data_IF_883451418414
#
_entry.id   IF_883451418414
#
_cell.length_a   1.000
_cell.length_b   1.000
_cell.length_c   1.000
_cell.angle_alpha   90.00
_cell.angle_beta   90.00
_cell.angle_gamma   90.00
#
_symmetry.space_group_name_H-M   'P 1'
#
loop_
_entity.id
_entity.type
_entity.pdbx_description
1 polymer ?
#
# COMPACT_ATOMS: atom_id res chain seq x y z
N UNK A 1 -2.90 22.58 -23.97
CA UNK A 1 -2.64 21.84 -22.52
C UNK A 1 -1.65 22.65 -21.82
N UNK A 2 -1.50 23.54 -21.12
CA UNK A 2 -0.06 23.35 -20.25
C UNK A 2 0.44 22.77 -19.22
N UNK A 3 1.49 22.56 -19.15
CA UNK A 3 1.69 21.68 -18.32
C UNK A 3 1.75 22.16 -16.25
N UNK A 4 0.55 23.23 -16.62
CA UNK A 4 0.54 23.99 -14.84
C UNK A 4 -1.02 23.22 -13.93
N UNK A 5 -1.42 22.68 -15.06
CA UNK A 5 -2.85 22.07 -14.60
C UNK A 5 -3.11 20.95 -13.95
N UNK A 6 -2.22 19.83 -14.24
CA UNK A 6 -1.82 18.57 -13.73
C UNK A 6 -1.54 18.44 -12.53
N UNK A 7 -1.75 17.65 -11.38
CA UNK A 7 -1.52 17.48 -10.29
C UNK A 7 0.21 16.99 -10.15
N UNK A 8 0.66 17.44 -9.19
CA UNK A 8 2.19 17.24 -9.29
C UNK A 8 2.26 15.63 -8.56
N UNK A 9 3.90 15.08 -9.34
CA UNK A 9 3.71 13.56 -9.45
C UNK A 9 3.76 13.07 -7.60
N UNK A 10 4.53 14.26 -6.80
CA UNK A 10 4.17 13.96 -5.61
C UNK A 10 3.49 14.32 -4.88
N UNK A 11 2.77 14.84 -5.32
CA UNK A 11 1.03 15.35 -4.29
C UNK A 11 0.34 13.62 -4.71
N UNK A 12 0.22 13.49 -5.76
CA UNK A 12 -0.72 12.07 -6.22
C UNK A 12 0.07 11.00 -5.54
N UNK A 13 1.46 10.68 -5.36
CA UNK A 13 2.10 9.73 -4.63
C UNK A 13 1.81 10.21 -3.01
N UNK A 14 1.68 11.10 -2.41
CA UNK A 14 1.40 11.50 -1.24
C UNK A 14 -0.17 10.89 -1.07
N UNK A 15 -1.33 11.99 -1.52
CA UNK A 15 -2.41 10.95 -1.48
C UNK A 15 -2.91 9.39 -1.75
N UNK A 16 -2.03 9.06 -2.69
CA UNK A 16 -2.34 7.46 -3.00
C UNK A 16 -1.53 6.77 -1.44
N UNK A 17 -0.61 7.12 -0.95
CA UNK A 17 0.61 6.62 0.18
C UNK A 17 -0.63 6.83 1.50
N UNK A 18 -0.80 8.06 1.62
CA UNK A 18 -1.94 8.28 2.66
C UNK A 18 -3.45 7.12 2.34
N UNK A 19 -3.95 7.29 1.04
CA UNK A 19 -5.06 6.14 0.94
C UNK A 19 -4.50 4.91 0.96
N UNK A 20 -3.52 4.39 0.88
CA UNK A 20 -3.26 2.95 0.68
C UNK A 20 -2.61 2.73 2.51
N UNK A 21 -2.46 4.00 3.39
CA UNK A 21 -2.59 3.24 4.77
C UNK A 21 -3.96 3.78 5.51
N UNK A 22 -4.61 4.47 5.10
CA UNK A 22 -5.86 4.89 5.42
C UNK A 22 -6.78 3.46 5.41
N UNK A 23 -6.51 2.55 3.80
CA UNK A 23 -7.05 1.46 3.49
C UNK A 23 -6.73 0.63 4.33
N UNK A 24 -5.71 0.09 3.98
CA UNK A 24 -4.81 -0.71 5.28
C UNK A 24 -5.38 -0.98 6.52
N UNK A 25 -5.44 0.27 7.26
CA UNK A 25 -5.47 0.20 8.68
C UNK A 25 -7.18 -0.01 9.14
N UNK A 26 -8.09 0.77 7.83
CA UNK A 26 -9.65 0.72 8.22
C UNK A 26 -9.99 -0.96 7.85
N UNK A 27 -9.22 -1.36 6.59
CA UNK A 27 -9.16 -2.34 6.16
C UNK A 27 -9.07 -3.70 6.84
N UNK A 28 -7.94 -3.82 7.38
CA UNK A 28 -7.64 -4.89 8.90
C UNK A 28 -8.49 -4.59 10.25
N UNK A 29 -9.00 -3.52 10.16
CA UNK A 29 -9.95 -3.48 11.45
C UNK A 29 -11.01 -4.09 11.33
N UNK A 30 -11.69 -3.71 10.01
CA UNK A 30 -13.05 -4.72 9.46
C UNK A 30 -13.05 -6.06 9.57
N UNK A 31 -11.73 -6.46 8.64
CA UNK A 31 -11.19 -7.72 8.66
C UNK A 31 -11.13 -8.75 10.29
N UNK A 32 -10.73 -7.79 11.30
CA UNK A 32 -10.47 -8.44 12.06
C UNK A 32 -11.61 -8.51 13.02
N UNK A 33 -12.88 -7.41 12.83
CA UNK A 33 -14.16 -7.67 13.62
C UNK A 33 -15.15 -8.34 12.62
N UNK A 34 -14.89 -8.98 11.18
CA UNK A 34 -15.52 -9.91 10.55
C UNK A 34 -15.32 -11.38 11.01
N UNK A 35 -13.47 -11.15 11.21
CA UNK A 35 -13.58 -12.54 11.65
C UNK A 35 -12.93 -12.96 13.51
N UNK A 36 -13.42 -12.01 14.04
CA UNK A 36 -13.34 -12.12 15.47
C UNK A 36 -11.79 -12.62 15.91
N UNK A 37 -10.92 -12.34 14.84
CA UNK A 37 -9.57 -12.57 15.36
C UNK A 37 -8.77 -11.21 15.12
N UNK A 38 -7.44 -11.14 16.88
CA UNK A 38 -6.66 -9.96 16.53
C UNK A 38 -5.80 -10.31 15.50
N UNK A 39 -5.36 -8.91 14.59
CA UNK A 39 -4.34 -8.64 13.72
C UNK A 39 -2.83 -8.95 14.05
N UNK A 40 -2.87 -8.95 15.66
CA UNK A 40 -1.64 -9.18 15.69
C UNK A 40 -1.34 -10.20 16.32
N UNK A 41 -1.94 -11.31 16.82
CA UNK A 41 -1.69 -12.88 16.93
C UNK A 41 -1.11 -13.65 16.24
N UNK A 42 -0.55 -13.26 15.23
CA UNK A 42 0.37 -13.89 14.66
C UNK A 42 1.38 -14.78 15.21
N UNK A 43 1.65 -16.35 15.35
CA UNK A 43 1.92 -16.64 16.89
C UNK A 43 3.51 -16.70 16.70
N UNK A 44 4.10 -15.86 17.25
CA UNK A 44 5.45 -15.86 17.43
C UNK A 44 6.53 -14.18 16.84
N UNK A 45 5.32 -13.41 16.72
CA UNK A 45 6.19 -12.15 15.85
C UNK A 45 5.89 -10.75 16.67
N UNK A 46 6.86 -10.73 17.01
CA UNK A 46 6.74 -9.75 18.02
C UNK A 46 5.35 -8.63 17.64
N UNK A 47 5.34 -7.39 18.05
CA UNK A 47 4.77 -5.96 17.45
C UNK A 47 5.81 -4.97 16.63
N UNK A 48 7.17 -5.59 17.32
CA UNK A 48 7.97 -4.25 16.23
C UNK A 48 8.19 -4.47 15.09
N UNK A 49 8.59 -6.03 14.80
CA UNK A 49 8.16 -6.39 13.59
C UNK A 49 7.10 -6.41 12.41
N UNK A 50 6.10 -6.40 13.01
CA UNK A 50 4.56 -5.93 13.03
C UNK A 50 4.78 -4.48 11.93
N UNK A 51 5.26 -3.84 12.24
CA UNK A 51 5.20 -2.36 12.60
C UNK A 51 6.58 -1.99 11.32
N UNK A 52 7.41 -2.61 11.56
CA UNK A 52 8.12 -2.27 10.74
C UNK A 52 7.95 -3.11 9.10
N UNK A 53 7.58 -4.14 9.08
CA UNK A 53 7.16 -4.29 7.84
C UNK A 53 5.77 -3.91 7.39
N UNK A 54 4.54 -3.62 7.87
CA UNK A 54 3.87 -2.17 7.54
C UNK A 54 4.52 -1.01 6.95
N UNK A 55 5.45 -0.62 7.71
CA UNK A 55 5.86 0.35 7.24
C UNK A 55 7.14 0.38 6.12
N UNK A 56 7.80 -0.75 5.84
CA UNK A 56 8.41 -0.69 4.60
C UNK A 56 7.53 -1.08 3.37
N UNK A 57 6.79 -2.05 3.47
CA UNK A 57 5.97 -2.13 2.84
C UNK A 57 4.65 -0.59 2.16
N UNK A 58 4.39 0.58 2.75
CA UNK A 58 4.15 1.17 2.83
C UNK A 58 4.88 2.67 1.92
N UNK A 59 6.60 2.25 2.56
CA UNK A 59 8.06 3.03 1.20
C UNK A 59 7.89 2.07 0.09
N UNK A 60 7.96 0.93 0.26
CA UNK A 60 8.28 0.34 -1.46
C UNK A 60 6.77 0.62 -2.31
N UNK A 61 5.72 0.73 -1.75
CA UNK A 61 4.30 1.48 -1.93
C UNK A 61 4.40 2.72 -3.03
N UNK A 62 4.92 3.73 -2.09
CA UNK A 62 5.29 4.87 -2.27
C UNK A 62 6.46 5.31 -3.15
N UNK A 63 7.47 4.38 -3.56
CA UNK A 63 8.39 4.21 -4.32
C UNK A 63 8.22 3.91 -5.69
N UNK A 64 7.29 2.95 -5.83
CA UNK A 64 6.78 2.16 -7.20
C UNK A 64 5.62 2.92 -7.60
N UNK A 65 4.99 3.57 -6.85
CA UNK A 65 3.85 4.44 -7.46
C UNK A 65 4.49 5.51 -7.71
N UNK A 66 5.08 6.28 -7.40
CA UNK A 66 6.10 7.48 -7.77
C UNK A 66 6.52 6.84 -9.24
N UNK A 67 7.36 5.75 -9.42
CA UNK A 67 7.94 5.75 -10.33
C UNK A 67 6.92 5.36 -11.61
N UNK A 68 5.77 4.55 -11.49
CA UNK A 68 4.35 4.40 -11.82
C UNK A 68 4.04 5.42 -12.78
N UNK A 69 3.49 6.60 -11.69
CA UNK A 69 3.40 7.67 -12.15
C UNK A 69 3.74 8.61 -13.26
N UNK A 70 5.00 8.69 -12.86
CA UNK A 70 6.39 9.92 -13.83
C UNK A 70 5.99 9.06 -15.11
N UNK A 71 6.17 7.99 -15.32
CA UNK A 71 6.20 7.41 -16.54
C UNK A 71 5.22 8.33 -17.62
N UNK A 72 5.52 8.20 -18.96
CA UNK A 72 4.35 9.02 -19.98
C UNK A 72 3.48 8.36 -20.67
N UNK A 73 3.31 7.11 -20.35
CA UNK A 73 1.74 6.33 -20.37
C UNK A 73 1.87 5.43 -19.40
N UNK A 74 1.31 5.52 -18.11
CA UNK A 74 1.16 4.75 -17.22
C UNK A 74 0.18 3.62 -17.43
N UNK A 75 0.55 2.83 -16.95
CA UNK A 75 -0.41 0.74 -16.86
C UNK A 75 -1.02 0.50 -15.91
N UNK A 76 -2.08 0.13 -16.22
CA UNK A 76 -2.87 -0.35 -14.80
C UNK A 76 -2.06 -1.84 -14.52
N UNK A 77 -1.76 -2.35 -15.61
CA UNK A 77 -0.40 -3.64 -14.30
C UNK A 77 0.12 -3.24 -13.57
N UNK A 78 0.86 -1.31 -13.85
CA UNK A 78 1.98 -1.34 -12.93
C UNK A 78 1.11 -1.50 -11.29
N UNK A 79 -0.06 -1.22 -10.95
CA UNK A 79 -0.72 -1.38 -9.95
C UNK A 79 -0.66 -2.52 -9.11
N UNK A 80 -0.83 -3.83 -10.10
CA UNK A 80 -0.66 -5.03 -9.65
C UNK A 80 0.57 -5.29 -9.61
N UNK A 81 1.19 -5.24 -9.84
CA UNK A 81 3.07 -4.94 -9.55
C UNK A 81 3.40 -4.34 -8.33
N UNK A 82 3.02 -3.06 -8.38
CA UNK A 82 2.81 -2.25 -6.58
C UNK A 82 2.26 -3.36 -5.57
N UNK A 83 1.22 -3.72 -6.05
CA UNK A 83 0.51 -4.13 -4.94
C UNK A 83 1.66 -5.97 -4.37
N UNK A 84 1.35 -6.69 -5.65
CA UNK A 84 2.37 -7.64 -5.38
C UNK A 84 3.66 -7.31 -4.61
N UNK A 85 4.56 -6.10 -5.46
CA UNK A 85 5.52 -6.22 -4.52
C UNK A 85 5.54 -5.03 -2.92
N UNK A 86 4.56 -4.95 -2.49
CA UNK A 86 4.38 -3.92 -1.67
C UNK A 86 3.96 -5.18 -0.34
N UNK A 87 2.84 -6.30 -1.21
CA UNK A 87 2.85 -7.82 -0.36
C UNK A 87 3.91 -8.15 0.05
N UNK A 88 4.77 -8.56 -1.30
CA UNK A 88 6.14 -9.76 -0.74
C UNK A 88 6.78 -8.99 0.22
N UNK A 89 7.13 -7.26 -0.08
CA UNK A 89 7.81 -6.59 0.98
C UNK A 89 7.37 -6.69 2.54
N UNK A 90 5.82 -6.83 3.03
CA UNK A 90 5.44 -7.33 3.76
C UNK A 90 5.57 -8.57 4.79
N UNK A 91 5.32 -9.79 3.61
CA UNK A 91 5.90 -10.65 4.41
C UNK A 91 6.91 -11.09 4.36
N UNK A 92 7.85 -10.84 3.64
CA UNK A 92 9.44 -10.94 3.57
C UNK A 92 10.14 -10.01 5.08
N UNK A 93 9.78 -8.73 5.26
CA UNK A 93 9.97 -8.07 6.16
C UNK A 93 9.99 -8.72 7.97
N UNK A 94 8.53 -8.92 7.50
CA UNK A 94 8.14 -9.79 8.59
C UNK A 94 8.82 -11.08 9.01
N UNK A 95 9.26 -11.78 7.87
CA UNK A 95 9.61 -12.97 8.05
C UNK A 95 11.19 -12.91 8.79
N UNK A 96 11.22 -11.95 7.98
CA UNK A 96 13.35 -11.68 8.28
C UNK A 96 13.13 -11.08 10.19
N UNK A 97 11.72 -10.58 10.72
CA UNK A 97 12.04 -10.02 11.57
C UNK A 97 11.61 -11.64 12.94
N UNK A 98 10.55 -12.24 12.49
CA UNK A 98 10.42 -13.12 13.05
C UNK A 98 11.86 -14.56 13.05
N UNK A 99 12.48 -14.24 12.07
CA UNK A 99 14.03 -14.98 12.25
C UNK A 99 15.23 -14.16 13.10
N UNK A 100 15.45 -12.36 12.79
CA UNK A 100 15.75 -12.26 13.80
C UNK A 100 16.02 -12.12 15.27
N UNK A 101 14.10 -12.44 15.76
CA UNK A 101 13.79 -12.80 17.01
C UNK A 101 13.86 -14.33 17.68
N UNK A 102 13.60 -15.01 16.50
CA UNK A 102 13.75 -16.69 16.85
C UNK A 102 15.40 -17.17 16.84
N UNK A 103 15.91 -16.72 16.12
CA UNK A 103 17.60 -17.41 15.55
C UNK A 103 16.46 -18.61 14.63
N UNK A 104 15.67 -19.12 14.67
CA UNK A 104 14.73 -20.47 13.66
C UNK A 104 14.52 -20.40 12.42
N UNK A 105 15.37 -20.73 11.71
CA UNK A 105 14.63 -20.61 9.85
C UNK A 105 13.07 -21.02 9.84
N UNK A 106 13.19 -22.57 10.23
CA UNK A 106 11.62 -23.05 10.38
C UNK A 106 10.45 -22.35 11.34
N UNK A 107 10.38 -21.22 12.17
CA UNK A 107 10.08 -20.60 12.91
C UNK A 107 9.61 -19.31 11.87
N UNK A 108 10.49 -18.34 11.11
CA UNK A 108 10.81 -17.66 9.90
C UNK A 108 9.99 -18.16 9.18
N UNK A 109 10.05 -19.31 8.35
CA UNK A 109 9.38 -19.83 7.10
C UNK A 109 7.40 -20.11 7.58
N UNK A 110 7.71 -20.68 9.07
CA UNK A 110 5.93 -20.89 9.29
C UNK A 110 5.66 -19.48 9.63
N UNK A 111 6.24 -18.22 10.07
CA UNK A 111 5.67 -17.32 10.22
C UNK A 111 5.02 -16.61 9.04
N UNK A 112 6.36 -16.62 7.49
CA UNK A 112 6.10 -16.19 6.35
C UNK A 112 4.50 -16.97 5.67
N UNK A 113 4.42 -18.23 6.00
CA UNK A 113 3.20 -19.15 5.80
C UNK A 113 2.35 -18.92 6.30
N UNK A 114 2.29 -18.72 7.31
CA UNK A 114 0.73 -18.15 8.20
C UNK A 114 0.58 -17.47 7.37
N UNK A 115 1.01 -15.93 7.22
CA UNK A 115 1.12 -14.46 6.71
C UNK A 115 0.33 -14.86 5.06
N UNK A 116 0.98 -15.73 4.38
CA UNK A 116 0.40 -15.92 3.41
C UNK A 116 -0.83 -16.27 2.59
N UNK A 117 -0.86 -17.39 3.80
CA UNK A 117 -2.36 -18.12 3.90
C UNK A 117 -2.93 -17.64 4.49
N UNK A 118 -2.82 -16.29 5.22
CA UNK A 118 -3.77 -15.77 6.39
C UNK A 118 -4.69 -15.08 5.58
N UNK A 119 -5.19 -13.92 6.53
CA UNK A 119 -6.39 -13.04 5.56
C UNK A 119 -5.36 -11.74 5.66
N UNK A 120 -4.38 -11.27 6.53
CA UNK A 120 -3.80 -10.15 6.75
C UNK A 120 -3.15 -9.52 4.78
N UNK A 121 -2.64 -10.90 4.36
CA UNK A 121 -1.99 -10.44 3.07
C UNK A 121 -3.20 -10.28 2.15
N UNK A 122 -3.68 -10.81 1.83
CA UNK A 122 -4.76 -10.34 0.94
C UNK A 122 -5.57 -9.17 1.18
N UNK A 123 -5.70 -8.27 2.48
CA UNK A 123 -6.04 -6.79 2.92
C UNK A 123 -4.64 -6.38 2.45
N UNK A 124 -3.20 -6.30 3.04
CA UNK A 124 -2.41 -5.42 2.44
C UNK A 124 -2.09 -5.42 0.71
N UNK A 125 -2.31 -6.84 0.20
CA UNK A 125 -2.10 -6.57 -1.46
C UNK A 125 -3.50 -5.93 -1.95
N UNK A 126 -4.64 -6.24 -1.54
CA UNK A 126 -5.81 -4.96 -1.82
C UNK A 126 -6.09 -3.91 -1.95
N UNK A 127 -5.89 -3.59 -0.50
CA UNK A 127 -5.64 -2.04 -0.18
C UNK A 127 -4.35 -1.30 -0.84
N UNK A 128 -3.65 -1.98 -0.89
CA UNK A 128 -2.36 -1.33 -2.63
C UNK A 128 -2.76 -1.52 -3.94
N UNK A 129 -3.67 -2.33 -3.92
CA UNK A 129 -4.13 -2.61 -5.59
C UNK A 129 -5.04 -1.40 -5.81
N UNK A 130 -6.07 -1.29 -4.29
CA UNK A 130 -7.35 0.21 -5.05
C UNK A 130 -6.29 1.14 -5.10
N UNK A 131 -5.57 1.81 -4.02
CA UNK A 131 -4.88 2.69 -3.98
C UNK A 131 -3.55 2.97 -4.80
N UNK A 132 -2.96 2.15 -5.47
CA UNK A 132 -1.93 2.18 -6.94
C UNK A 132 -3.38 2.23 -7.93
N UNK A 133 -4.22 1.91 -8.43
CA UNK A 133 -5.70 1.75 -9.40
C UNK A 133 -5.25 3.44 -9.16
N UNK A 134 -5.85 3.56 -8.09
CA UNK A 134 -6.79 5.04 -8.32
C UNK A 134 -5.27 6.50 -8.85
N UNK A 135 -4.65 6.32 -8.26
CA UNK A 135 -3.56 7.17 -8.44
C UNK A 135 -3.04 7.02 -10.21
N UNK A 136 -2.91 6.00 -10.53
CA UNK A 136 -2.84 5.38 -11.87
C UNK A 136 -4.09 5.97 -12.58
N UNK A 137 -5.14 5.79 -12.08
CA UNK A 137 -6.55 6.45 -13.25
C UNK A 137 -6.79 7.76 -13.29
N UNK A 138 -6.38 8.38 -11.87
CA UNK A 138 -6.34 10.01 -12.18
C UNK A 138 -5.03 10.52 -13.33
N UNK A 139 -3.38 9.80 -12.93
CA UNK A 139 -2.71 10.30 -13.88
C UNK A 139 -3.24 10.00 -15.21
N UNK A 140 -3.95 8.66 -15.63
CA UNK A 140 -4.36 8.33 -16.82
C UNK A 140 -5.68 9.20 -17.55
N UNK A 141 -6.37 9.76 -16.37
CA UNK A 141 -7.31 10.21 -17.10
C UNK A 141 -7.19 12.11 -17.40
N UNK A 142 -5.87 12.04 -16.44
CA UNK A 142 -5.44 13.80 -17.00
C UNK A 142 -6.54 14.77 -16.03
N UNK A 143 -7.06 13.92 -14.72
CA UNK A 143 -7.82 14.61 -14.10
C UNK A 143 -7.06 15.89 -13.46
N UNK A 144 -7.87 17.29 -13.65
CA UNK A 144 -6.60 18.30 -13.41
C UNK A 144 -7.22 18.77 -11.75
N UNK A 145 -6.69 19.83 -11.29
CA UNK A 145 -6.69 20.37 -9.95
C UNK A 145 -8.49 20.39 -9.69
N UNK A 146 -9.32 20.26 -9.11
CA UNK A 146 -10.69 20.19 -8.73
C UNK A 146 -10.75 22.28 -8.61
N UNK A 147 -11.48 22.39 -9.48
CA UNK A 147 -11.71 24.07 -9.54
C UNK A 147 -12.77 24.15 -8.70
N UNK A 148 -13.30 25.25 -7.82
CA UNK A 148 -14.96 25.20 -7.55
C UNK A 148 -15.26 26.49 -8.14
N UNK A 149 -16.00 26.47 -8.74
CA UNK A 149 -17.37 27.63 -8.98
C UNK A 149 -16.82 29.15 -8.61
N UNK A 150 -16.73 28.90 -7.53
CA UNK A 150 -16.55 30.69 -7.21
C UNK A 150 -14.89 31.03 -7.17
N UNK A 151 -14.11 29.92 -7.54
CA UNK A 151 -12.62 30.26 -7.50
C UNK A 151 -12.69 30.87 -8.98
N UNK A 152 -13.43 30.82 -9.93
CA UNK A 152 -13.21 31.31 -11.73
C UNK A 152 -14.06 32.50 -10.84
N UNK A 153 -13.33 33.88 -10.27
CA UNK A 153 -14.15 35.30 -10.27
C UNK A 153 -14.65 35.26 -11.58
N UNK A 154 -16.07 36.24 -11.60
CA UNK A 154 -16.78 36.74 -12.96
C UNK A 154 -15.62 37.42 -13.44
N UNK A 155 -15.30 37.57 -15.11
CA UNK A 155 -14.69 38.56 -16.06
C UNK A 155 -15.99 39.36 -16.27
#
# INVERSE_FOLDING_TARGET
>A
MTSRDRLSDGVLTAFATAGYLALLVAGLGVASLALDEDVIRTRGVGLVPAYVAAGAALAVFALLVRQAVARERPTYVAAAGVALASAATHALVLGAGALLDSGDLGVALGAVSEVLVGWVEPVVALTAAVAAWAAIAVRRTGAERPRWPWEDSPR
#
